data_IF_383687988785
#
_entry.id   IF_383687988785
#
_cell.length_a   1.000
_cell.length_b   1.000
_cell.length_c   1.000
_cell.angle_alpha   90.00
_cell.angle_beta   90.00
_cell.angle_gamma   90.00
#
_symmetry.space_group_name_H-M   'P 1'
#
loop_
_entity.id
_entity.type
_entity.pdbx_description
1 polymer ?
#
# COMPACT_ATOMS: atom_id res chain seq x y z
N UNK A 1 11.87 6.24 1.97
CA UNK A 1 11.85 5.15 1.63
C UNK A 1 10.48 4.36 0.90
N UNK A 2 10.40 4.03 0.00
CA UNK A 2 8.83 3.91 -0.98
C UNK A 2 7.45 3.04 0.21
N UNK A 3 7.34 2.85 1.34
CA UNK A 3 6.21 2.01 2.10
C UNK A 3 6.18 3.51 2.79
N UNK A 4 6.90 3.84 3.11
CA UNK A 4 6.72 5.40 3.91
C UNK A 4 5.71 6.51 3.09
N UNK A 5 6.30 6.55 1.75
CA UNK A 5 5.60 7.52 1.05
C UNK A 5 3.89 7.12 0.63
N UNK A 6 4.27 5.90 0.51
CA UNK A 6 3.00 5.03 -0.27
C UNK A 6 1.92 5.44 0.79
N UNK A 7 2.62 5.14 2.12
CA UNK A 7 1.28 4.98 3.45
C UNK A 7 0.96 6.51 3.14
N UNK A 8 1.77 7.31 3.47
CA UNK A 8 1.68 8.85 3.73
C UNK A 8 0.15 9.57 2.53
N UNK A 9 0.71 9.16 1.22
CA UNK A 9 -0.35 9.48 0.37
C UNK A 9 -1.84 8.63 0.22
N UNK A 10 -1.72 7.30 0.87
CA UNK A 10 -2.94 6.68 0.83
C UNK A 10 -3.73 7.84 2.01
N UNK A 11 -2.98 8.00 3.43
CA UNK A 11 -3.77 9.05 4.46
C UNK A 11 -4.31 10.01 3.69
N UNK A 12 -3.52 10.49 2.64
CA UNK A 12 -4.14 11.83 2.51
C UNK A 12 -4.71 11.83 0.87
N UNK A 13 -5.34 10.28 0.75
CA UNK A 13 -6.42 10.31 0.04
C UNK A 13 -5.83 10.32 -1.89
N UNK A 14 -4.48 10.24 -1.94
CA UNK A 14 -4.13 10.71 -3.08
C UNK A 14 -3.88 8.89 -3.63
N UNK A 15 -3.54 7.93 -3.30
CA UNK A 15 -3.71 6.90 -3.25
C UNK A 15 -5.07 6.31 -2.90
N UNK A 16 -5.73 5.08 -3.41
CA UNK A 16 -6.29 4.26 -2.65
C UNK A 16 -6.16 2.67 -2.40
N UNK A 17 -7.03 2.29 -2.33
CA UNK A 17 -6.26 0.31 -1.86
C UNK A 17 -5.91 -0.01 -3.34
N UNK A 18 -6.52 -0.26 -4.15
CA UNK A 18 -6.29 -0.45 -5.56
C UNK A 18 -5.00 -0.02 -5.97
N UNK A 19 -4.23 1.43 -5.60
CA UNK A 19 -2.84 1.75 -6.03
C UNK A 19 -1.68 1.07 -4.70
N UNK A 20 -2.58 0.84 -4.15
CA UNK A 20 -1.73 0.64 -2.75
C UNK A 20 -1.15 -1.01 -3.37
N UNK A 21 -1.66 -1.89 -3.45
CA UNK A 21 -2.06 -3.48 -4.22
C UNK A 21 -1.52 -3.26 -5.39
N UNK A 22 -1.32 -2.03 -6.72
CA UNK A 22 -0.46 -2.10 -7.08
C UNK A 22 1.41 -2.53 -6.88
N UNK A 23 1.54 -1.52 -5.89
CA UNK A 23 2.71 -1.82 -5.46
C UNK A 23 3.07 -3.07 -4.99
N UNK A 24 1.95 -3.69 -4.28
CA UNK A 24 2.30 -5.43 -3.58
C UNK A 24 2.79 -5.72 -5.28
N UNK A 25 1.81 -5.59 -6.56
CA UNK A 25 2.20 -6.51 -7.94
C UNK A 25 3.40 -6.43 -8.03
N UNK A 26 3.96 -5.43 -8.00
CA UNK A 26 4.85 -5.06 -9.14
C UNK A 26 6.38 -4.72 -7.49
N UNK A 27 6.12 -5.54 -6.73
CA UNK A 27 7.23 -6.05 -5.73
C UNK A 27 7.81 -4.83 -5.00
N UNK A 28 6.84 -3.71 -4.71
CA UNK A 28 7.50 -2.26 -4.39
C UNK A 28 7.45 -2.50 -3.00
N UNK A 29 6.29 -2.83 -2.14
CA UNK A 29 5.87 -2.85 -1.05
C UNK A 29 5.41 -4.56 -0.73
N UNK A 30 5.42 -5.05 0.42
CA UNK A 30 4.98 -6.40 0.50
C UNK A 30 3.31 -6.15 1.22
N UNK A 31 2.81 -7.80 0.96
CA UNK A 31 1.15 -7.89 1.35
C UNK A 31 1.65 -7.30 2.88
N UNK A 32 2.68 -7.58 3.84
CA UNK A 32 2.07 -7.09 5.08
C UNK A 32 2.54 -5.54 5.19
N UNK A 33 3.28 -4.85 4.32
CA UNK A 33 3.21 -3.92 4.39
C UNK A 33 1.78 -2.82 4.02
N UNK A 34 0.99 -3.76 2.68
CA UNK A 34 0.11 -3.21 2.52
C UNK A 34 -1.03 -3.08 3.98
N UNK A 35 -0.83 -4.40 4.72
CA UNK A 35 -2.00 -4.16 5.92
C UNK A 35 -1.53 -3.13 6.48
N UNK A 36 -0.65 -2.80 6.87
CA UNK A 36 0.27 -1.57 7.48
C UNK A 36 -0.52 0.00 7.11
N UNK A 37 -0.46 -0.19 5.44
CA UNK A 37 -1.43 1.28 5.19
C UNK A 37 -2.70 1.23 5.34
N UNK A 38 -2.93 0.21 4.73
CA UNK A 38 -5.07 0.29 4.46
C UNK A 38 -5.30 -0.65 5.52
N UNK A 39 -4.96 -1.02 6.40
CA UNK A 39 -5.40 -1.74 7.49
C UNK A 39 -6.19 -3.34 7.19
N UNK A 40 -5.96 -3.78 6.24
CA UNK A 40 -6.65 -4.93 5.64
C UNK A 40 -5.45 -5.65 5.00
N UNK A 41 -6.23 -6.93 5.27
CA UNK A 41 -4.53 -7.92 4.60
C UNK A 41 -5.09 -8.23 3.07
N UNK A 42 -3.95 -8.08 2.85
CA UNK A 42 -4.19 -8.19 1.04
C UNK A 42 -4.24 -9.32 0.84
N UNK A 43 -5.14 -9.42 -0.40
CA UNK A 43 -5.81 -10.46 -1.24
C UNK A 43 -5.17 -10.89 -2.64
N UNK A 44 -4.93 -11.94 -3.12
CA UNK A 44 -4.58 -11.66 -4.36
C UNK A 44 -5.68 -11.84 -4.97
#
# INVERSE_FOLDING_TARGET
MLFTVVKRYYEKCIYDKEDVAVFVRAGRITPEQYEDITGEPYQN
#
